data_IF_241627765434
#
_entry.id   IF_241627765434
#
_cell.length_a   1.000
_cell.length_b   1.000
_cell.length_c   1.000
_cell.angle_alpha   90.00
_cell.angle_beta   90.00
_cell.angle_gamma   90.00
#
_symmetry.space_group_name_H-M   'P 1'
#
loop_
_entity.id
_entity.type
_entity.pdbx_description
1 polymer ?
#
# COMPACT_ATOMS: atom_id res chain seq x y z
N UNK A 1 -0.61 26.10 -28.90
CA UNK A 1 0.89 26.06 -29.42
C UNK A 1 1.72 26.37 -28.03
N UNK A 2 2.19 25.80 -27.29
CA UNK A 2 2.68 25.93 -25.91
C UNK A 2 4.05 25.48 -26.29
N UNK A 3 4.93 26.28 -26.64
CA UNK A 3 6.67 26.13 -27.08
C UNK A 3 7.26 25.90 -25.90
N UNK A 4 7.28 24.49 -25.58
CA UNK A 4 8.39 23.97 -24.61
C UNK A 4 9.89 24.50 -24.96
N UNK A 5 10.35 25.39 -24.81
CA UNK A 5 12.21 26.18 -25.02
C UNK A 5 12.70 25.22 -24.15
N UNK A 6 13.83 24.30 -24.66
CA UNK A 6 15.45 23.88 -24.34
C UNK A 6 15.04 23.79 -22.94
N UNK A 7 15.23 22.08 -22.61
CA UNK A 7 16.17 21.79 -21.09
C UNK A 7 17.99 22.56 -21.23
N UNK A 8 17.82 23.55 -20.27
CA UNK A 8 18.74 23.77 -20.10
C UNK A 8 19.56 23.40 -18.62
N UNK A 9 20.51 22.67 -17.97
CA UNK A 9 20.51 21.86 -16.97
C UNK A 9 21.52 23.34 -16.82
N UNK A 10 20.92 24.28 -15.77
CA UNK A 10 21.02 25.26 -14.98
C UNK A 10 21.87 24.62 -13.48
N UNK A 11 23.19 23.95 -13.32
CA UNK A 11 23.18 24.12 -11.86
C UNK A 11 22.98 25.57 -11.24
N UNK A 12 22.40 26.06 -10.89
CA UNK A 12 22.32 27.54 -10.27
C UNK A 12 22.33 27.27 -8.84
N UNK A 13 23.69 27.42 -8.25
CA UNK A 13 23.63 27.48 -6.74
C UNK A 13 23.00 28.72 -6.15
N UNK A 14 22.11 29.27 -5.76
CA UNK A 14 21.48 29.83 -5.17
C UNK A 14 22.53 29.74 -3.73
N UNK A 15 23.64 30.31 -3.04
CA UNK A 15 23.76 30.70 -1.71
C UNK A 15 22.88 31.39 -1.06
N UNK A 16 22.23 30.45 -0.22
CA UNK A 16 21.40 31.27 1.05
C UNK A 16 22.29 31.15 1.89
N UNK A 17 22.91 32.03 2.85
CA UNK A 17 24.40 31.70 4.12
C UNK A 17 23.24 31.51 5.53
N UNK A 18 22.13 30.70 5.55
CA UNK A 18 21.11 30.54 6.82
C UNK A 18 20.40 29.25 7.14
N UNK A 19 20.21 28.82 6.48
CA UNK A 19 19.53 27.44 6.15
C UNK A 19 19.90 26.26 5.93
N UNK A 20 19.61 24.86 6.86
CA UNK A 20 20.38 23.75 6.38
C UNK A 20 19.56 23.15 5.25
N UNK A 21 21.00 22.69 4.14
CA UNK A 21 20.76 22.30 3.04
C UNK A 21 20.48 20.55 3.08
N UNK A 22 19.29 20.44 2.69
CA UNK A 22 18.69 18.75 2.07
C UNK A 22 19.15 18.90 0.84
N UNK A 23 20.18 17.83 0.92
CA UNK A 23 20.49 17.90 -0.64
C UNK A 23 19.80 16.73 -1.46
N UNK A 24 18.42 17.23 -1.55
CA UNK A 24 17.42 15.90 -2.69
C UNK A 24 18.51 15.45 -3.85
N UNK A 25 18.86 14.35 -3.67
CA UNK A 25 19.70 13.39 -4.54
C UNK A 25 18.10 12.85 -5.78
N UNK A 26 18.25 13.74 -7.35
CA UNK A 26 17.40 13.00 -8.00
C UNK A 26 15.93 13.84 -8.25
N UNK A 27 15.95 15.08 -8.00
CA UNK A 27 14.86 16.10 -8.13
C UNK A 27 15.24 17.16 -8.60
N UNK A 28 14.52 17.24 -9.84
CA UNK A 28 14.96 18.45 -10.71
C UNK A 28 13.74 19.32 -10.69
N UNK A 29 13.76 20.87 -10.28
CA UNK A 29 12.90 21.43 -10.48
C UNK A 29 12.71 22.28 -11.12
N UNK A 30 11.46 22.16 -11.83
CA UNK A 30 11.08 23.04 -13.46
C UNK A 30 10.45 24.30 -13.03
N UNK A 31 10.83 25.81 -13.75
CA UNK A 31 10.45 26.85 -13.16
C UNK A 31 9.27 26.87 -14.57
N UNK A 32 8.46 27.37 -14.49
CA UNK A 32 7.67 27.87 -15.90
C UNK A 32 8.23 29.49 -16.45
N UNK A 33 7.70 30.31 -17.25
CA UNK A 33 7.69 30.91 -17.50
C UNK A 33 7.34 32.39 -16.34
N UNK A 34 6.15 32.37 -15.72
CA UNK A 34 5.82 32.45 -14.54
C UNK A 34 6.56 32.35 -12.95
N UNK A 35 7.39 31.67 -12.81
CA UNK A 35 8.09 31.24 -11.40
C UNK A 35 7.55 30.27 -10.96
N UNK A 36 6.34 29.69 -11.66
CA UNK A 36 5.19 28.61 -10.58
C UNK A 36 6.47 26.93 -10.70
N UNK A 37 6.19 26.89 -8.82
CA UNK A 37 7.42 25.62 -9.10
C UNK A 37 6.22 24.53 -9.13
N UNK A 38 6.76 24.06 -10.71
CA UNK A 38 6.07 22.69 -10.42
C UNK A 38 6.71 21.54 -10.37
N UNK A 39 6.46 20.57 -9.53
CA UNK A 39 7.00 19.00 -8.68
C UNK A 39 7.62 18.64 -9.78
N UNK A 40 8.58 17.87 -9.47
CA UNK A 40 9.65 17.21 -9.84
C UNK A 40 9.48 16.70 -10.98
N UNK A 41 10.65 16.57 -12.02
CA UNK A 41 10.81 15.98 -12.80
C UNK A 41 11.75 14.63 -12.22
N UNK A 42 11.11 13.51 -12.24
CA UNK A 42 11.87 12.33 -11.84
C UNK A 42 13.03 11.62 -13.16
N UNK A 43 14.21 12.50 -12.89
CA UNK A 43 15.19 11.68 -14.24
C UNK A 43 14.97 10.03 -14.04
N UNK A 44 14.74 9.36 -15.33
CA UNK A 44 14.91 8.34 -15.24
C UNK A 44 15.66 7.82 -16.15
N UNK A 45 17.02 7.23 -16.25
CA UNK A 45 18.04 6.95 -17.26
C UNK A 45 18.51 7.94 -17.52
N UNK A 46 18.32 8.64 -19.02
CA UNK A 46 18.58 9.77 -20.07
C UNK A 46 17.27 10.67 -20.10
N UNK A 47 16.30 10.33 -19.51
CA UNK A 47 15.07 10.60 -19.70
C UNK A 47 13.89 11.06 -18.46
N UNK A 48 13.54 12.38 -18.68
CA UNK A 48 12.68 12.37 -17.35
C UNK A 48 11.19 12.12 -17.27
N UNK A 49 10.71 10.92 -16.29
CA UNK A 49 9.35 10.83 -16.46
C UNK A 49 8.26 12.36 -16.58
N UNK A 50 7.02 12.35 -16.99
CA UNK A 50 6.21 13.01 -16.83
C UNK A 50 5.13 13.18 -15.32
N UNK A 51 4.71 14.39 -15.29
CA UNK A 51 3.93 14.49 -14.59
C UNK A 51 2.65 12.89 -14.45
N UNK A 52 2.60 12.36 -13.50
CA UNK A 52 1.21 11.11 -13.62
C UNK A 52 2.38 9.71 -13.96
N UNK A 53 3.50 9.76 -14.34
CA UNK A 53 4.52 8.88 -13.96
C UNK A 53 5.57 8.08 -13.34
N UNK A 54 5.99 6.88 -12.72
CA UNK A 54 7.20 6.90 -12.11
C UNK A 54 7.82 6.21 -12.63
N UNK A 55 9.38 6.74 -12.25
CA UNK A 55 10.72 5.24 -12.80
C UNK A 55 10.63 4.28 -12.76
N UNK A 56 10.76 3.21 -12.74
CA UNK A 56 11.17 1.91 -12.64
C UNK A 56 11.69 1.59 -14.10
N UNK A 57 13.23 0.98 -13.53
CA UNK A 57 14.28 0.15 -14.13
C UNK A 57 14.30 1.41 -15.33
N UNK A 58 14.86 2.36 -15.33
CA UNK A 58 14.98 3.23 -15.91
C UNK A 58 14.24 3.54 -17.16
N UNK A 59 12.74 3.25 -16.78
CA UNK A 59 11.99 3.45 -17.85
C UNK A 59 10.46 4.02 -17.19
N UNK A 60 9.49 4.88 -18.06
CA UNK A 60 8.52 5.68 -17.17
C UNK A 60 7.44 4.93 -17.46
N UNK A 61 6.78 4.77 -16.37
CA UNK A 61 5.38 4.14 -16.56
C UNK A 61 4.53 4.77 -15.78
N UNK A 62 3.18 4.73 -16.04
CA UNK A 62 1.93 5.50 -15.24
C UNK A 62 1.66 5.25 -14.42
N UNK A 63 1.16 5.64 -13.52
CA UNK A 63 0.47 5.52 -12.05
C UNK A 63 -0.60 5.86 -11.59
N UNK A 64 -1.46 6.39 -12.47
CA UNK A 64 -2.53 6.45 -12.07
C UNK A 64 -3.08 6.85 -10.95
N UNK A 65 -4.52 6.75 -10.90
CA UNK A 65 -4.86 6.51 -9.00
C UNK A 65 -4.41 5.09 -8.65
N UNK A 66 -4.39 4.17 -8.84
CA UNK A 66 -4.23 3.09 -8.85
C UNK A 66 -3.18 2.59 -9.93
N UNK A 67 -1.75 1.48 -9.69
CA UNK A 67 -1.04 0.81 -10.15
C UNK A 67 -0.34 -0.40 -9.67
N UNK A 68 -0.18 -1.26 -10.57
CA UNK A 68 0.88 -2.53 -10.13
C UNK A 68 1.27 -2.88 -11.12
N UNK A 69 3.00 -2.19 -10.71
CA UNK A 69 4.12 -2.51 -11.87
C UNK A 69 4.71 -4.03 -11.11
N UNK A 70 4.46 -4.83 -11.95
CA UNK A 70 5.83 -6.08 -12.15
C UNK A 70 6.78 -5.46 -12.75
N UNK A 71 8.09 -6.06 -12.11
CA UNK A 71 9.27 -6.08 -13.29
C UNK A 71 10.08 -7.48 -12.36
N UNK A 72 11.11 -7.67 -13.07
CA UNK A 72 11.75 -9.23 -12.99
C UNK A 72 13.51 -8.64 -13.39
N UNK A 73 14.41 -7.87 -13.00
CA UNK A 73 15.74 -6.82 -13.06
C UNK A 73 16.59 -8.45 -13.61
N UNK A 74 16.26 -9.76 -13.33
CA UNK A 74 17.32 -10.70 -13.15
C UNK A 74 17.60 -11.11 -14.79
N UNK A 75 16.88 -11.04 -15.44
CA UNK A 75 16.67 -11.82 -16.94
C UNK A 75 15.83 -10.98 -18.16
N UNK A 76 16.64 -10.90 -19.13
CA UNK A 76 15.60 -10.42 -20.79
C UNK A 76 14.32 -11.31 -20.86
N UNK A 77 13.05 -11.17 -21.16
CA UNK A 77 12.28 -11.93 -21.74
C UNK A 77 10.66 -11.56 -21.53
N UNK A 78 9.60 -12.08 -21.79
CA UNK A 78 8.33 -11.28 -21.85
C UNK A 78 7.76 -12.48 -20.73
N UNK A 79 7.42 -12.00 -19.69
CA UNK A 79 6.81 -12.21 -18.46
C UNK A 79 5.44 -11.08 -18.27
N UNK A 80 4.38 -11.54 -18.22
CA UNK A 80 3.11 -10.97 -18.25
C UNK A 80 2.34 -10.55 -16.90
N UNK A 81 2.08 -9.49 -16.23
CA UNK A 81 1.26 -9.06 -14.91
C UNK A 81 -0.27 -9.31 -15.56
N UNK A 82 -1.26 -10.01 -14.46
CA UNK A 82 -2.23 -10.08 -14.74
C UNK A 82 -2.96 -9.88 -13.56
N UNK A 83 -4.45 -9.02 -13.55
CA UNK A 83 -4.53 -8.40 -12.43
C UNK A 83 -6.03 -8.40 -12.22
N UNK A 84 -6.59 -9.70 -11.47
CA UNK A 84 -8.28 -9.53 -11.47
C UNK A 84 -9.01 -8.93 -10.38
N UNK A 85 -9.71 -7.83 -11.22
CA UNK A 85 -10.55 -6.90 -10.48
C UNK A 85 -11.31 -7.34 -9.23
N UNK A 86 -12.16 -6.41 -8.43
CA UNK A 86 -12.95 -7.00 -7.63
C UNK A 86 -14.47 -7.14 -8.11
N UNK A 87 -14.64 -6.75 -9.52
CA UNK A 87 -15.72 -7.02 -10.65
C UNK A 87 -15.29 -8.34 -11.07
N UNK A 88 -14.19 -9.24 -11.06
CA UNK A 88 -14.22 -10.27 -11.69
C UNK A 88 -13.36 -10.22 -13.02
N UNK A 89 -13.35 -8.89 -13.89
CA UNK A 89 -12.83 -8.83 -14.67
C UNK A 89 -11.38 -8.78 -14.64
N UNK A 90 -10.73 -9.60 -15.47
CA UNK A 90 -9.30 -9.64 -15.75
C UNK A 90 -8.42 -8.90 -16.73
N UNK A 91 -7.36 -8.00 -16.48
CA UNK A 91 -6.71 -7.26 -17.17
C UNK A 91 -5.13 -7.81 -17.22
N UNK A 92 -4.87 -8.09 -18.42
CA UNK A 92 -3.32 -7.92 -19.13
C UNK A 92 -2.99 -8.02 -20.75
N UNK A 93 -1.70 -7.87 -21.32
CA UNK A 93 -1.89 -7.41 -22.58
C UNK A 93 -2.83 -8.00 -24.02
N UNK A 94 -3.76 -9.30 -23.24
CA UNK A 94 -4.70 -9.43 -24.31
C UNK A 94 -5.84 -9.02 -23.85
N UNK A 95 -6.34 -8.59 -23.35
CA UNK A 95 -7.33 -8.03 -22.35
C UNK A 95 -7.31 -6.23 -22.19
N UNK A 96 -6.66 -5.31 -22.56
CA UNK A 96 -5.19 -3.96 -22.17
C UNK A 96 -6.22 -2.82 -22.07
N UNK A 97 -7.23 -2.94 -22.90
CA UNK A 97 -7.88 -1.86 -23.45
C UNK A 97 -9.10 -1.15 -22.42
N UNK A 98 -8.76 0.49 -22.02
CA UNK A 98 -10.08 0.80 -21.32
C UNK A 98 -11.32 1.01 -21.97
N UNK A 99 -11.92 -0.41 -21.67
CA UNK A 99 -13.79 -0.49 -21.90
C UNK A 99 -14.04 -1.34 -20.68
N UNK A 100 -15.30 -0.92 -20.42
CA UNK A 100 -16.03 -2.00 -19.48
C UNK A 100 -15.81 -3.45 -19.28
N UNK A 101 -14.96 -4.19 -20.03
CA UNK A 101 -14.49 -5.34 -19.69
C UNK A 101 -13.40 -5.58 -19.15
N UNK A 102 -12.47 -4.35 -18.49
CA UNK A 102 -11.46 -4.16 -17.70
C UNK A 102 -11.34 -3.02 -16.48
N UNK A 103 -12.80 -2.53 -16.80
CA UNK A 103 -13.25 -1.95 -15.46
C UNK A 103 -12.77 -0.59 -15.61
N UNK A 104 -12.40 -0.08 -16.58
CA UNK A 104 -11.44 1.11 -17.13
C UNK A 104 -10.21 1.67 -16.64
N UNK A 105 -9.42 0.35 -15.99
CA UNK A 105 -8.03 -0.18 -16.13
C UNK A 105 -7.57 -0.33 -17.65
N UNK A 106 -5.95 0.16 -17.89
CA UNK A 106 -4.96 -0.06 -18.62
C UNK A 106 -4.15 -0.33 -18.58
N UNK A 107 -3.39 -1.63 -19.46
CA UNK A 107 -2.17 -2.32 -19.57
C UNK A 107 -1.00 -1.55 -20.26
N UNK A 108 0.00 -1.60 -19.69
CA UNK A 108 1.06 -0.45 -20.31
C UNK A 108 2.60 -2.07 -20.09
N UNK A 109 2.95 -2.03 -21.33
CA UNK A 109 4.12 -2.95 -21.57
C UNK A 109 4.83 -1.49 -22.32
N UNK A 110 6.73 -1.35 -21.32
CA UNK A 110 6.92 -0.26 -21.50
C UNK A 110 8.51 -0.83 -22.10
N UNK A 111 8.59 -0.80 -23.79
CA UNK A 111 9.47 -1.17 -24.40
C UNK A 111 10.19 -2.69 -24.86
N UNK A 112 10.79 -2.85 -25.81
CA UNK A 112 11.06 -3.95 -26.19
C UNK A 112 12.01 -5.51 -25.51
N UNK A 113 11.24 -5.92 -25.00
CA UNK A 113 11.60 -7.04 -24.07
C UNK A 113 12.28 -7.25 -22.76
N UNK A 114 11.15 -5.83 -22.64
CA UNK A 114 11.74 -5.44 -20.99
C UNK A 114 11.03 -6.26 -19.61
N UNK A 115 11.70 -5.87 -19.06
CA UNK A 115 11.25 -6.60 -17.40
C UNK A 115 10.61 -5.83 -16.57
N UNK A 116 9.66 -4.95 -17.36
CA UNK A 116 8.97 -4.06 -16.55
C UNK A 116 7.35 -4.30 -17.26
N UNK A 117 6.01 -4.53 -16.64
CA UNK A 117 4.63 -4.55 -16.74
C UNK A 117 3.85 -3.81 -16.33
N UNK A 118 3.07 -3.28 -16.26
CA UNK A 118 2.23 -2.41 -15.57
C UNK A 118 0.97 -2.58 -16.10
N UNK A 119 -0.21 -2.52 -14.69
CA UNK A 119 -1.54 -2.17 -15.20
C UNK A 119 -1.92 -1.38 -14.03
N UNK A 120 -2.61 0.12 -14.52
CA UNK A 120 -3.18 1.38 -13.73
C UNK A 120 -4.26 1.56 -14.53
N UNK A 121 -4.61 2.49 -13.54
CA UNK A 121 -6.55 3.51 -13.72
C UNK A 121 -5.86 4.87 -13.70
N UNK A 122 -6.17 5.03 -14.71
CA UNK A 122 -6.34 7.06 -15.17
C UNK A 122 -6.64 7.64 -13.80
N UNK A 123 -5.74 8.79 -13.34
CA UNK A 123 -6.48 9.63 -12.10
C UNK A 123 -7.82 10.26 -11.88
N UNK A 124 -8.47 10.18 -13.60
CA UNK A 124 -9.86 10.81 -14.04
C UNK A 124 -10.94 9.39 -14.31
N UNK A 125 -10.29 7.93 -13.31
CA UNK A 125 -11.19 7.14 -13.34
C UNK A 125 -11.85 6.00 -11.89
N UNK A 126 -12.63 5.82 -11.94
CA UNK A 126 -13.22 5.57 -10.73
C UNK A 126 -13.15 3.84 -10.49
N UNK A 127 -12.08 4.36 -9.22
CA UNK A 127 -11.26 2.90 -8.87
C UNK A 127 -12.68 1.81 -8.50
N UNK A 128 -12.62 0.44 -8.94
CA UNK A 128 -13.40 -0.58 -8.50
C UNK A 128 -12.81 -0.85 -6.97
N UNK A 129 -14.37 -0.68 -6.04
CA UNK A 129 -13.87 -0.97 -4.64
C UNK A 129 -13.79 -2.51 -4.45
N UNK A 130 -12.85 -3.10 -3.70
CA UNK A 130 -12.64 -4.57 -3.66
C UNK A 130 -11.60 -5.15 -3.33
N UNK A 131 -10.94 -6.43 -3.26
CA UNK A 131 -9.91 -7.17 -3.94
C UNK A 131 -9.44 -7.52 -4.96
N UNK A 132 -8.28 -6.82 -5.05
CA UNK A 132 -7.90 -7.37 -6.72
C UNK A 132 -6.81 -8.24 -6.62
N UNK A 133 -6.64 -10.12 -7.54
CA UNK A 133 -5.92 -10.82 -7.52
C UNK A 133 -4.55 -10.46 -8.36
N UNK A 134 -4.11 -10.62 -8.12
CA UNK A 134 -2.78 -9.84 -8.77
C UNK A 134 -2.07 -11.58 -9.03
N UNK A 135 -1.72 -11.95 -10.33
CA UNK A 135 -0.90 -12.84 -11.02
C UNK A 135 0.32 -12.48 -11.66
N UNK A 136 1.48 -13.33 -11.77
CA UNK A 136 1.90 -13.41 -12.82
C UNK A 136 2.64 -14.48 -13.57
N UNK A 137 2.10 -14.19 -15.39
CA UNK A 137 2.91 -15.12 -15.83
C UNK A 137 4.24 -15.22 -16.40
N UNK A 138 5.18 -16.26 -16.28
CA UNK A 138 6.30 -16.09 -16.59
C UNK A 138 6.58 -16.33 -17.84
N UNK A 139 5.93 -16.39 -19.05
CA UNK A 139 5.92 -16.34 -20.34
C UNK A 139 6.77 -17.34 -21.09
N UNK A 140 7.67 -16.47 -21.50
CA UNK A 140 8.82 -16.97 -22.73
C UNK A 140 10.36 -16.58 -21.21
N UNK A 141 10.16 -15.79 -20.58
CA UNK A 141 10.38 -16.42 -18.83
C UNK A 141 11.57 -18.02 -19.11
N UNK A 142 11.32 -18.65 -19.26
CA UNK A 142 11.61 -20.09 -18.60
C UNK A 142 11.83 -21.03 -19.66
N UNK A 143 11.85 -20.53 -21.31
CA UNK A 143 12.02 -21.42 -22.53
C UNK A 143 13.52 -21.66 -22.80
N UNK A 144 14.10 -22.70 -22.04
CA UNK A 144 15.79 -23.01 -22.45
C UNK A 144 16.55 -23.45 -21.10
N UNK A 145 17.94 -23.68 -21.52
CA UNK A 145 18.35 -24.35 -20.35
C UNK A 145 18.80 -23.99 -18.53
N UNK A 146 19.27 -22.18 -18.97
CA UNK A 146 19.58 -21.60 -17.59
C UNK A 146 18.86 -20.88 -16.85
N UNK A 147 17.57 -21.48 -16.64
CA UNK A 147 16.30 -20.66 -16.23
C UNK A 147 15.42 -20.37 -15.17
N UNK A 148 15.15 -21.53 -14.31
CA UNK A 148 15.00 -21.29 -13.05
C UNK A 148 15.60 -20.83 -12.24
N UNK A 149 15.53 -19.99 -11.10
CA UNK A 149 14.52 -19.06 -10.60
C UNK A 149 14.36 -17.80 -11.02
N UNK A 150 13.60 -17.57 -11.31
CA UNK A 150 12.84 -16.21 -11.32
C UNK A 150 12.51 -15.23 -10.59
N UNK A 151 12.45 -13.94 -10.02
CA UNK A 151 11.63 -13.51 -8.83
C UNK A 151 11.29 -12.43 -8.88
N UNK A 152 9.97 -12.28 -9.48
CA UNK A 152 8.91 -10.91 -9.62
C UNK A 152 9.07 -10.02 -8.76
N UNK A 153 8.76 -8.54 -8.64
CA UNK A 153 8.46 -7.52 -7.93
C UNK A 153 7.44 -7.00 -8.13
N UNK A 154 6.13 -7.00 -7.46
CA UNK A 154 5.15 -6.51 -7.57
C UNK A 154 5.22 -5.13 -7.29
N UNK A 155 5.10 -3.56 -7.53
CA UNK A 155 5.16 -2.47 -6.61
C UNK A 155 3.49 -2.45 -7.10
N UNK A 156 2.83 -1.82 -5.46
CA UNK A 156 1.65 -1.25 -5.78
C UNK A 156 1.83 0.46 -5.58
N UNK A 157 0.85 1.01 -5.97
CA UNK A 157 0.84 2.39 -5.84
C UNK A 157 -0.72 2.69 -5.95
N UNK A 158 -0.37 3.90 -5.36
CA UNK A 158 -2.17 4.75 -4.87
C UNK A 158 -1.41 6.82 -4.99
N UNK A 159 -1.89 6.36 -6.17
CA UNK A 159 -1.51 8.41 -6.45
C UNK A 159 -0.34 8.57 -6.46
N UNK A 160 0.90 8.11 -7.06
CA UNK A 160 1.91 8.12 -6.94
C UNK A 160 2.94 7.17 -5.57
N UNK A 161 2.13 7.20 -4.12
CA UNK A 161 2.31 6.68 -3.10
C UNK A 161 2.56 5.23 -3.49
N UNK A 162 3.99 4.39 -3.28
CA UNK A 162 4.34 3.29 -3.00
C UNK A 162 3.50 2.81 -1.38
N UNK A 163 2.35 1.78 -1.87
CA UNK A 163 1.13 1.03 -0.57
C UNK A 163 1.99 0.06 -0.31
N UNK A 164 1.73 -1.06 -1.04
CA UNK A 164 2.73 -2.24 -0.46
C UNK A 164 3.41 -2.94 -1.45
N UNK A 165 4.34 -3.74 -1.04
CA UNK A 165 5.36 -4.40 -2.38
C UNK A 165 5.42 -6.19 -2.22
N UNK A 166 4.52 -6.71 -3.64
CA UNK A 166 5.13 -8.53 -3.25
C UNK A 166 5.86 -8.67 -4.08
N UNK A 167 6.44 -9.81 -3.68
CA UNK A 167 7.50 -10.52 -4.43
C UNK A 167 7.36 -11.97 -4.26
N UNK A 168 7.61 -12.51 -5.53
CA UNK A 168 7.54 -14.30 -5.57
C UNK A 168 8.72 -14.82 -6.34
N UNK A 169 9.32 -16.04 -5.93
CA UNK A 169 10.16 -16.88 -6.99
C UNK A 169 9.07 -18.00 -7.69
N UNK A 170 9.53 -18.06 -8.68
CA UNK A 170 9.16 -19.03 -10.16
C UNK A 170 9.90 -19.99 -10.02
N UNK A 171 9.81 -20.89 -9.83
CA UNK A 171 10.85 -22.29 -10.76
C UNK A 171 10.77 -23.13 -11.84
N UNK A 172 9.57 -22.63 -12.21
CA UNK A 172 8.54 -23.36 -13.43
C UNK A 172 7.61 -22.59 -14.03
N UNK A 173 7.90 -22.72 -15.77
CA UNK A 173 7.10 -21.83 -16.76
C UNK A 173 5.76 -22.24 -16.23
N UNK A 174 4.63 -20.57 -15.98
CA UNK A 174 3.77 -20.75 -15.65
C UNK A 174 2.88 -19.85 -17.40
N UNK A 175 2.07 -20.02 -18.02
CA UNK A 175 1.94 -20.02 -19.36
C UNK A 175 0.34 -19.79 -19.38
N UNK A 176 -0.37 -19.61 -18.27
CA UNK A 176 -1.75 -19.17 -18.24
C UNK A 176 -1.64 -17.69 -17.91
N UNK A 177 -2.07 -16.92 -18.79
CA UNK A 177 -2.10 -15.68 -19.09
C UNK A 177 -4.08 -14.89 -18.52
N UNK A 178 -4.94 -16.14 -18.46
CA UNK A 178 -6.22 -15.47 -18.78
C UNK A 178 -6.81 -15.44 -17.70
N UNK A 179 -5.72 -16.88 -16.30
CA UNK A 179 -7.07 -16.85 -15.20
C UNK A 179 -5.98 -16.65 -14.36
N UNK A 180 -6.58 -15.20 -13.15
CA UNK A 180 -6.11 -15.32 -11.90
C UNK A 180 -7.02 -15.57 -10.65
N UNK A 181 -6.50 -16.50 -10.28
CA UNK A 181 -7.11 -16.91 -8.64
C UNK A 181 -6.27 -17.09 -7.73
N UNK A 182 -6.49 -17.36 -6.75
CA UNK A 182 -5.95 -17.67 -5.34
C UNK A 182 -5.20 -18.67 -5.54
N UNK A 183 -5.82 -20.48 -6.03
CA UNK A 183 -5.23 -20.86 -6.67
C UNK A 183 -4.07 -21.44 -7.54
N UNK A 184 -3.87 -20.79 -8.49
CA UNK A 184 -3.38 -20.43 -9.37
C UNK A 184 -2.04 -20.52 -9.28
N UNK A 185 -0.98 -21.36 -10.02
CA UNK A 185 0.83 -21.44 -10.29
C UNK A 185 0.88 -19.92 -10.37
N UNK A 186 0.50 -19.14 -10.64
CA UNK A 186 0.58 -18.39 -11.24
C UNK A 186 0.26 -16.68 -10.02
N UNK A 187 -0.14 -16.80 -8.67
CA UNK A 187 -0.86 -16.24 -7.96
C UNK A 187 0.48 -15.61 -7.27
N UNK A 188 0.12 -14.24 -7.17
CA UNK A 188 1.37 -13.62 -6.16
C UNK A 188 0.60 -13.10 -4.97
N UNK A 189 -0.21 -12.78 -4.56
CA UNK A 189 -1.20 -11.99 -3.43
C UNK A 189 -2.66 -11.45 -3.95
N UNK A 190 -3.03 -10.58 -3.07
CA UNK A 190 -4.34 -9.88 -2.99
C UNK A 190 -3.99 -8.73 -2.27
N UNK A 191 -4.63 -7.55 -3.16
CA UNK A 191 -4.44 -5.97 -2.77
C UNK A 191 -5.82 -5.50 -2.52
N UNK A 192 -6.07 -4.87 -1.59
CA UNK A 192 -7.58 -3.94 -1.30
C UNK A 192 -7.36 -3.21 -1.89
N UNK A 193 -8.06 -2.34 -2.45
CA UNK A 193 -8.37 -0.84 -2.60
C UNK A 193 -9.00 -0.37 -1.37
N UNK A 194 -9.70 -0.49 -0.95
CA UNK A 194 -10.05 -0.44 0.20
C UNK A 194 -9.41 0.09 1.42
N UNK A 195 -9.22 1.65 1.42
CA UNK A 195 -8.53 1.91 2.61
C UNK A 195 -9.31 2.53 4.05
N UNK A 196 -8.82 1.81 5.18
CA UNK A 196 -9.49 2.26 6.35
C UNK A 196 -9.15 2.61 7.43
N UNK A 197 -9.94 3.99 7.49
CA UNK A 197 -8.81 4.53 8.51
C UNK A 197 -9.47 4.07 10.37
N UNK A 198 -7.92 4.43 10.94
CA UNK A 198 -8.21 3.68 12.42
C UNK A 198 -9.30 3.91 12.95
N UNK A 199 -10.29 3.21 13.86
CA UNK A 199 -9.58 1.81 14.05
C UNK A 199 -10.20 0.57 13.40
N UNK A 200 -10.89 1.50 11.88
CA UNK A 200 -11.32 0.49 11.27
C UNK A 200 -10.41 -0.50 10.21
N UNK A 201 -10.71 -1.84 10.08
CA UNK A 201 -9.75 -2.39 8.76
C UNK A 201 -10.41 -3.20 7.84
N UNK A 202 -9.75 -3.22 7.16
CA UNK A 202 -10.56 -3.84 5.66
C UNK A 202 -10.98 -5.70 6.21
N UNK A 203 -12.26 -5.83 6.31
CA UNK A 203 -12.97 -7.24 5.92
C UNK A 203 -12.78 -8.09 4.85
N UNK A 204 -12.84 -9.19 4.81
CA UNK A 204 -12.79 -10.27 3.26
C UNK A 204 -13.69 -9.71 2.50
N UNK A 205 -14.76 -9.19 2.73
CA UNK A 205 -15.97 -8.21 2.31
C UNK A 205 -15.17 -7.17 1.54
N UNK A 206 -14.25 -6.67 1.48
CA UNK A 206 -13.20 -5.30 1.18
C UNK A 206 -14.53 -4.30 1.95
N UNK A 207 -14.92 -4.12 3.23
CA UNK A 207 -15.73 -3.11 3.77
C UNK A 207 -15.03 -2.70 5.17
N UNK A 208 -15.33 -1.74 5.69
CA UNK A 208 -14.39 -0.92 6.75
C UNK A 208 -15.48 -1.45 8.03
N UNK A 209 -14.09 -3.02 8.77
CA UNK A 209 -15.63 -2.85 9.56
C UNK A 209 -14.71 -2.47 11.19
N UNK A 210 -14.57 -1.96 12.19
CA UNK A 210 -14.47 -0.93 13.31
C UNK A 210 -14.27 -2.50 13.90
N UNK A 211 -12.61 -2.41 14.43
CA UNK A 211 -12.05 -3.62 15.08
C UNK A 211 -12.05 -3.43 16.48
N UNK A 212 -12.90 -2.71 17.03
CA UNK A 212 -12.68 -1.52 18.40
C UNK A 212 -14.46 -2.85 18.95
N UNK A 213 -15.26 -2.78 18.40
CA UNK A 213 -16.39 -2.95 18.46
C UNK A 213 -16.85 -4.18 17.91
N UNK A 214 -16.59 -4.95 16.92
CA UNK A 214 -16.56 -6.23 16.31
C UNK A 214 -16.69 -7.13 17.19
N UNK A 215 -17.60 -7.64 17.53
CA UNK A 215 -17.59 -9.05 18.05
C UNK A 215 -17.34 -10.23 17.65
N UNK A 216 -17.76 -9.91 16.32
CA UNK A 216 -17.25 -11.27 15.59
C UNK A 216 -15.60 -10.95 15.12
N UNK A 217 -14.66 -9.99 14.91
CA UNK A 217 -13.38 -9.44 13.94
C UNK A 217 -12.68 -9.11 15.75
N UNK A 218 -12.71 -9.05 16.77
CA UNK A 218 -11.50 -9.46 17.63
C UNK A 218 -10.30 -8.80 17.96
N UNK A 219 -10.68 -7.81 17.49
CA UNK A 219 -9.31 -6.79 17.12
C UNK A 219 -8.14 -7.23 15.90
N UNK A 220 -8.87 -8.46 14.98
CA UNK A 220 -8.16 -8.28 13.98
C UNK A 220 -9.34 -9.53 13.34
N UNK A 221 -8.95 -8.87 11.50
CA UNK A 221 -10.65 -9.33 10.64
C UNK A 221 -10.24 -10.73 10.66
N UNK A 222 -11.45 -11.62 10.72
CA UNK A 222 -11.23 -13.14 10.68
C UNK A 222 -11.10 -13.55 11.99
N UNK A 223 -10.81 -12.97 12.94
CA UNK A 223 -10.73 -13.52 13.92
C UNK A 223 -11.85 -13.72 14.82
N UNK A 224 -12.90 -14.81 14.56
CA UNK A 224 -14.32 -15.15 15.41
C UNK A 224 -14.49 -15.53 16.42
N UNK A 225 -14.49 -15.16 18.25
CA UNK A 225 -14.87 -15.69 18.83
C UNK A 225 -15.73 -17.04 19.00
N UNK A 226 -15.45 -18.14 19.62
CA UNK A 226 -16.67 -19.07 19.44
C UNK A 226 -17.88 -18.74 20.58
N UNK A 227 -19.29 -18.40 20.59
CA UNK A 227 -20.03 -18.33 21.09
C UNK A 227 -20.00 -18.77 22.86
N UNK A 228 -19.21 -19.19 23.21
CA UNK A 228 -18.69 -19.45 24.89
C UNK A 228 -18.19 -18.22 25.03
N UNK A 229 -17.41 -16.75 24.33
CA UNK A 229 -16.90 -15.89 24.95
C UNK A 229 -17.64 -14.77 24.83
N UNK A 230 -17.38 -14.05 26.13
CA UNK A 230 -18.70 -12.57 26.29
C UNK A 230 -17.80 -11.26 25.83
N UNK A 231 -16.57 -11.69 25.33
CA UNK A 231 -15.98 -10.37 24.86
C UNK A 231 -14.91 -10.65 23.97
N UNK A 232 -14.35 -9.73 23.43
CA UNK A 232 -13.04 -9.91 22.71
C UNK A 232 -12.24 -7.90 22.44
N UNK A 233 -11.11 -8.21 23.05
CA UNK A 233 -10.20 -7.13 22.43
C UNK A 233 -9.19 -7.61 21.84
N UNK A 234 -8.16 -6.98 20.91
CA UNK A 234 -6.70 -6.91 20.27
C UNK A 234 -6.25 -8.38 20.25
N UNK A 235 -7.37 -9.28 19.71
CA UNK A 235 -7.04 -10.73 19.04
C UNK A 235 -7.01 -11.75 19.97
N UNK A 236 -7.92 -11.30 21.19
CA UNK A 236 -7.87 -12.12 22.11
C UNK A 236 -9.55 -12.77 22.53
N UNK A 237 -10.18 -14.05 22.60
CA UNK A 237 -11.43 -14.25 23.03
C UNK A 237 -11.34 -14.24 24.64
N UNK A 238 -12.05 -13.59 25.55
CA UNK A 238 -12.32 -14.08 26.34
C UNK A 238 -13.72 -14.28 27.24
N UNK A 239 -13.95 -14.82 28.28
CA UNK A 239 -15.03 -14.76 28.95
C UNK A 239 -15.40 -14.14 29.99
N UNK A 240 -14.94 -12.93 30.80
CA UNK A 240 -14.81 -12.30 30.77
C UNK A 240 -16.03 -11.14 29.83
N UNK A 241 -16.77 -10.01 30.82
CA UNK A 241 -17.42 -8.84 29.42
C UNK A 241 -16.64 -8.29 29.15
N UNK A 242 -16.44 -7.51 27.90
CA UNK A 242 -15.48 -6.23 28.01
C UNK A 242 -16.57 -5.46 28.72
N UNK A 243 -15.71 -4.62 29.40
CA UNK A 243 -16.04 -3.11 29.78
C UNK A 243 -16.06 -2.00 28.27
N UNK A 244 -17.37 -2.57 28.04
CA UNK A 244 -17.21 -1.04 26.78
C UNK A 244 -17.92 0.32 27.43
N UNK A 245 -16.79 1.42 27.79
CA UNK A 245 -17.48 2.67 27.72
C UNK A 245 -18.80 2.93 27.06
N UNK A 246 -19.65 3.14 27.41
CA UNK A 246 -21.00 3.35 26.27
C UNK A 246 -20.66 5.29 25.92
N UNK A 247 -20.17 5.72 26.44
CA UNK A 247 -19.98 7.19 26.23
C UNK A 247 -18.34 7.85 26.80
N UNK A 248 -18.40 8.53 25.90
CA UNK A 248 -16.52 9.36 25.82
C UNK A 248 -17.15 9.73 27.75
N UNK A 249 -15.81 9.30 28.36
CA UNK A 249 -15.77 9.55 29.66
C UNK A 249 -14.03 10.45 29.92
N UNK A 250 -14.45 11.85 29.96
CA UNK A 250 -13.19 12.63 30.65
C UNK A 250 -12.33 11.97 31.86
N UNK A 251 -11.72 11.85 31.51
CA UNK A 251 -10.36 11.56 32.88
C UNK A 251 -10.10 12.76 33.46
N UNK A 252 -10.45 13.34 34.34
CA UNK A 252 -10.28 14.47 35.37
C UNK A 252 -8.78 14.54 35.76
N UNK A 253 -8.57 16.06 35.08
CA UNK A 253 -6.81 16.32 35.03
C UNK A 253 -6.61 16.02 36.51
N UNK A 254 -7.38 15.99 37.58
CA UNK A 254 -6.60 15.81 39.13
C UNK A 254 -6.48 14.50 39.49
N UNK A 255 -6.51 12.99 38.18
CA UNK A 255 -6.30 11.89 38.73
C UNK A 255 -5.01 11.83 37.63
N UNK A 256 -4.61 12.67 37.12
CA UNK A 256 -3.35 12.35 36.25
C UNK A 256 -2.34 12.57 37.07
N UNK A 257 -2.06 11.82 38.62
CA UNK A 257 -1.04 12.28 39.15
C UNK A 257 0.65 11.29 38.59
N UNK A 258 0.14 10.89 37.29
CA UNK A 258 1.06 9.77 36.40
C UNK A 258 2.53 11.22 36.05
N UNK A 259 3.88 10.68 36.18
CA UNK A 259 4.56 11.12 35.20
C UNK A 259 4.75 10.95 34.16
N UNK A 260 4.80 11.42 32.85
CA UNK A 260 4.90 11.85 31.60
C UNK A 260 5.59 10.89 31.54
N UNK A 261 6.74 9.89 30.28
CA UNK A 261 7.68 9.73 29.65
C UNK A 261 7.97 8.20 29.81
N UNK A 262 7.27 7.35 28.84
CA UNK A 262 8.17 6.48 27.58
C UNK A 262 7.86 7.34 26.31
N UNK A 263 9.20 7.48 25.83
CA UNK A 263 9.51 7.37 24.02
C UNK A 263 8.83 6.11 23.51
N UNK A 264 8.55 5.48 23.57
CA UNK A 264 8.19 3.86 22.53
C UNK A 264 8.51 4.30 21.22
N UNK A 265 8.50 3.48 20.55
CA UNK A 265 8.79 3.28 18.70
C UNK A 265 7.27 3.76 18.21
N UNK A 266 6.70 3.36 19.01
CA UNK A 266 5.00 3.93 18.67
C UNK A 266 4.16 5.46 18.85
N UNK A 267 5.39 6.26 20.24
CA UNK A 267 5.05 7.54 20.58
C UNK A 267 5.12 7.73 22.13
N UNK A 268 4.63 8.84 22.38
CA UNK A 268 4.67 8.93 24.02
C UNK A 268 3.14 7.90 24.17
N UNK A 269 3.60 7.28 25.28
CA UNK A 269 2.61 6.86 26.53
C UNK A 269 2.55 7.74 27.56
N UNK A 270 1.27 7.76 28.19
CA UNK A 270 1.05 8.48 29.13
C UNK A 270 0.03 7.14 30.61
N UNK A 271 0.96 6.87 31.39
CA UNK A 271 0.67 6.06 32.75
C UNK A 271 -0.72 7.14 33.45
N UNK A 272 -1.23 6.42 33.57
CA UNK A 272 -2.46 6.86 34.52
C UNK A 272 -2.58 6.14 35.83
N UNK A 273 -2.13 6.53 36.56
CA UNK A 273 -2.60 5.36 38.29
C UNK A 273 -4.41 6.14 38.63
N UNK A 274 -4.76 4.50 38.70
CA UNK A 274 -6.46 5.21 39.22
C UNK A 274 -6.45 4.86 40.47
N UNK A 275 -7.11 5.33 41.36
CA UNK A 275 -7.75 4.70 43.07
C UNK A 275 -8.04 3.61 43.20
N UNK A 276 -7.94 2.68 42.18
CA UNK A 276 -9.30 1.47 42.34
C UNK A 276 -8.44 0.54 41.10
N UNK A 277 -8.05 -0.87 41.65
CA UNK A 277 -7.79 -1.89 40.23
C UNK A 277 -8.82 -1.92 39.37
N UNK A 278 -8.05 -1.99 38.02
CA UNK A 278 -9.25 -2.50 36.55
C UNK A 278 -8.15 -4.21 36.61
N UNK A 279 -9.31 -4.42 36.34
CA UNK A 279 -8.91 -6.39 35.62
C UNK A 279 -9.72 -6.11 34.06
N UNK A 280 -8.82 -6.07 33.32
CA UNK A 280 -8.66 -6.51 31.73
C UNK A 280 -7.97 -7.92 31.27
N UNK A 281 -8.58 -8.88 30.74
CA UNK A 281 -8.29 -9.79 30.02
C UNK A 281 -7.33 -10.81 31.12
N UNK A 282 -7.44 -11.14 32.44
CA UNK A 282 -6.90 -11.25 33.84
C UNK A 282 -5.61 -11.06 33.90
N UNK A 283 -5.03 -9.53 33.57
CA UNK A 283 -4.52 -8.39 34.26
C UNK A 283 -5.20 -7.26 34.94
N UNK A 284 -4.74 -7.32 36.57
CA UNK A 284 -5.16 -6.49 36.99
C UNK A 284 -4.19 -5.48 37.69
N UNK A 285 -4.51 -4.03 37.52
CA UNK A 285 -3.32 -2.75 37.24
C UNK A 285 -4.21 -1.28 38.05
N UNK A 286 -3.47 -0.94 38.83
CA UNK A 286 -4.38 0.12 39.24
C UNK A 286 -3.50 1.21 38.05
N UNK A 287 -2.89 0.92 37.19
CA UNK A 287 -1.89 1.85 36.06
C UNK A 287 -3.16 1.50 34.70
N UNK A 288 -3.08 2.86 33.99
CA UNK A 288 -4.17 2.54 32.80
C UNK A 288 -2.67 3.34 31.57
N UNK A 289 -2.36 2.87 30.52
CA UNK A 289 -1.48 3.33 29.81
C UNK A 289 -2.47 3.84 28.93
N UNK A 290 -1.83 5.45 28.39
CA UNK A 290 -2.16 5.83 26.86
C UNK A 290 -1.44 6.09 26.22
N UNK A 291 -1.62 5.83 25.16
CA UNK A 291 -0.92 6.50 23.64
C UNK A 291 -1.98 7.02 22.46
N UNK A 292 -1.37 7.28 21.61
CA UNK A 292 -2.00 7.82 19.95
C UNK A 292 -2.87 6.57 19.87
N UNK A 293 -2.64 4.96 20.00
CA UNK A 293 -3.61 4.18 19.40
C UNK A 293 -4.47 3.60 20.86
N UNK A 294 -4.75 4.23 21.99
CA UNK A 294 -5.80 3.83 22.80
C UNK A 294 -4.94 3.58 24.28
N UNK A 295 -5.82 2.75 24.80
CA UNK A 295 -5.93 2.40 26.18
C UNK A 295 -5.25 0.67 26.52
N UNK A 296 -4.08 0.54 26.99
CA UNK A 296 -3.71 -0.57 27.96
C UNK A 296 -3.60 -0.80 29.21
N UNK A 297 -3.81 -1.73 30.01
CA UNK A 297 -3.08 -1.86 31.20
C UNK A 297 -1.86 -2.43 31.27
#
# INVERSE_FOLDING_TARGET
>A
MIGLQGVSWYTTLMYSSSQPFFMLRNMSIIFDTNQNIYTTAIICGSTACLIGEACVQNMCIQQGELSFTAHWPQRKGQGYIIVRTPLNNTIYFGNSRNKSSVDQGQYEQVGDGNQVDNIYWPSNRMLPKGFFKICFSTGSLLNGTDKSPITVTIEIRRAQRLMETMTRTFNESTTNVTECLDTSDTFIGSYSSVICEWPYAVASTATCVNILIDRNNCGKVGHKCNNTYNSCSGGVCSMARAIQLTEPKTIIQGAINGTVFHETEFGETISVSLPFNITLYNDTSDQVYLDLYGVSL
#
